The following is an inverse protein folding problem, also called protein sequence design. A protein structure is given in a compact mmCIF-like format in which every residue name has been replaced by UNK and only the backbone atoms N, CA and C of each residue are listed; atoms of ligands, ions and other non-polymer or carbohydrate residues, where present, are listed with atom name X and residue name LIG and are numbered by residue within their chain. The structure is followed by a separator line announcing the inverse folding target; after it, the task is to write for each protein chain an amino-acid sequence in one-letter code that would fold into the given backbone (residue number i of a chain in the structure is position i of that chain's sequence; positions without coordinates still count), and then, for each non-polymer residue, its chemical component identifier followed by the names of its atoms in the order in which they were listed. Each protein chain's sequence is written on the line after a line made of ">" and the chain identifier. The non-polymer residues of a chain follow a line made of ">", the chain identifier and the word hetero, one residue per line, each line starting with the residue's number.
data_IF_439205985218
#
_entry.id   IF_439205985218
#
_cell.length_a   1.000
_cell.length_b   1.000
_cell.length_c   1.000
_cell.angle_alpha   90.00
_cell.angle_beta   90.00
_cell.angle_gamma   90.00
#
_symmetry.space_group_name_H-M   'P 1'
#
loop_
_entity.id
_entity.type
_entity.pdbx_description
1 polymer ?
#
# COMPACT_ATOMS: atom_id res chain seq x y z
N UNK A 1 13.89 -4.44 -3.53
CA UNK A 1 13.15 -3.47 -3.53
C UNK A 1 12.75 -2.54 -2.32
N UNK A 2 12.29 -3.14 -1.36
CA UNK A 2 12.18 -2.10 -0.19
C UNK A 2 13.21 -1.41 0.69
N UNK A 3 14.61 -2.03 0.49
CA UNK A 3 15.67 -0.92 1.04
C UNK A 3 15.80 -0.02 -0.39
N UNK A 4 15.93 -0.13 -1.70
CA UNK A 4 16.05 1.09 -2.39
C UNK A 4 14.94 2.00 -2.45
N UNK A 5 13.49 1.67 -1.75
CA UNK A 5 12.65 2.74 -1.88
C UNK A 5 12.77 3.25 -0.54
N UNK A 6 13.08 2.86 0.54
CA UNK A 6 13.75 3.57 1.49
C UNK A 6 14.72 4.16 1.44
N UNK A 7 15.82 4.21 1.13
CA UNK A 7 17.20 5.19 0.68
C UNK A 7 16.88 6.18 -0.57
N UNK A 8 16.18 6.13 -1.54
CA UNK A 8 15.52 7.12 -2.11
C UNK A 8 14.55 8.11 -1.49
N UNK A 9 13.67 7.58 -1.03
CA UNK A 9 12.51 8.30 -0.30
C UNK A 9 12.91 8.89 0.82
N UNK A 10 14.18 8.33 2.10
CA UNK A 10 14.57 9.39 2.76
C UNK A 10 14.99 10.19 2.96
N UNK A 11 15.38 11.12 1.58
CA UNK A 11 15.72 12.07 1.60
C UNK A 11 14.57 13.18 2.19
N UNK A 12 13.32 12.84 1.69
CA UNK A 12 11.92 13.52 1.64
C UNK A 12 11.24 14.01 3.12
N UNK A 13 12.09 12.43 3.58
CA UNK A 13 11.60 12.85 5.60
C UNK A 13 11.33 11.65 6.04
N UNK A 14 10.95 11.28 7.02
CA UNK A 14 11.11 10.21 7.87
C UNK A 14 9.93 9.29 7.54
N UNK A 15 10.69 8.01 7.04
CA UNK A 15 9.56 7.01 6.92
C UNK A 15 9.21 5.91 8.25
N UNK A 16 7.99 5.80 8.30
CA UNK A 16 7.24 4.89 9.33
C UNK A 16 7.96 3.68 8.57
N UNK A 17 7.45 2.91 7.38
CA UNK A 17 7.04 1.65 7.18
C UNK A 17 7.47 2.17 5.66
N UNK A 18 7.62 0.96 4.73
CA UNK A 18 7.50 0.40 3.73
C UNK A 18 7.05 -0.85 3.10
N UNK A 19 5.93 -0.79 2.65
CA UNK A 19 5.64 -1.79 2.17
C UNK A 19 5.15 -2.54 0.64
N UNK A 20 6.04 -3.47 0.53
CA UNK A 20 6.46 -3.74 -0.60
C UNK A 20 5.94 -5.29 -0.68
N UNK A 21 5.02 -5.92 -1.20
CA UNK A 21 4.70 -7.44 -1.64
C UNK A 21 4.92 -7.96 -2.77
N UNK A 22 5.64 -9.63 -2.77
CA UNK A 22 6.05 -10.23 -4.24
C UNK A 22 5.24 -10.94 -4.58
N UNK A 23 3.30 -10.82 -4.73
CA UNK A 23 2.44 -11.32 -4.96
C UNK A 23 2.52 -10.67 -7.00
N UNK A 24 1.94 -11.64 -7.32
CA UNK A 24 1.48 -11.44 -8.80
C UNK A 24 0.57 -9.91 -8.86
N UNK A 25 -0.26 -10.16 -8.20
CA UNK A 25 -1.18 -9.01 -8.10
C UNK A 25 -0.87 -7.52 -7.89
N UNK A 26 0.58 -7.92 -6.97
CA UNK A 26 1.30 -6.43 -6.56
C UNK A 26 2.58 -6.18 -6.76
N UNK A 27 2.70 -7.13 -7.56
CA UNK A 27 4.32 -6.99 -8.47
C UNK A 27 4.74 -5.49 -8.90
N UNK A 28 5.66 -4.82 -8.60
CA UNK A 28 5.67 -3.82 -8.91
C UNK A 28 4.76 -2.53 -8.54
N UNK A 29 4.36 -2.44 -7.39
CA UNK A 29 3.44 -1.74 -6.59
C UNK A 29 4.23 -1.59 -5.25
N UNK A 30 3.72 -0.55 -4.53
CA UNK A 30 4.79 -0.39 -3.37
C UNK A 30 4.28 0.73 -2.85
N UNK A 31 4.18 0.85 -1.27
CA UNK A 31 3.52 2.02 -0.33
C UNK A 31 4.73 2.77 0.49
N UNK A 32 5.09 4.15 0.58
CA UNK A 32 5.87 3.79 1.05
C UNK A 32 5.34 5.10 2.37
N UNK A 33 5.23 4.82 3.96
CA UNK A 33 4.73 5.81 4.54
C UNK A 33 5.84 6.68 5.20
N UNK A 34 5.11 7.68 5.34
CA UNK A 34 5.92 8.96 5.74
C UNK A 34 5.19 9.35 7.21
N UNK A 35 6.13 9.52 8.06
CA UNK A 35 5.27 10.29 9.48
C UNK A 35 4.70 11.71 9.28
N UNK A 36 4.89 12.68 7.95
CA UNK A 36 4.77 14.01 7.74
C UNK A 36 3.99 13.89 6.14
N UNK A 37 2.69 14.56 6.21
CA UNK A 37 1.93 14.80 4.84
C UNK A 37 3.04 15.83 3.86
N UNK A 38 3.86 16.46 4.79
CA UNK A 38 4.83 17.79 3.80
C UNK A 38 5.46 16.68 3.01
N UNK A 39 6.02 15.91 3.67
CA UNK A 39 7.18 14.93 3.02
C UNK A 39 6.53 14.24 2.18
N UNK A 40 5.40 13.18 2.26
CA UNK A 40 4.65 12.81 1.14
C UNK A 40 4.58 13.14 0.25
N UNK A 41 4.23 15.00 0.63
CA UNK A 41 3.98 15.95 -1.21
C UNK A 41 4.91 16.38 -1.81
N UNK A 42 6.10 16.14 -0.79
CA UNK A 42 7.47 16.67 -1.68
C UNK A 42 7.47 15.47 -2.64
N UNK A 43 7.80 13.95 -2.06
CA UNK A 43 8.03 12.84 -3.05
C UNK A 43 6.94 12.88 -3.94
N UNK A 44 6.34 12.86 -3.48
CA UNK A 44 4.96 12.80 -4.98
C UNK A 44 5.51 13.75 -6.07
N UNK A 45 5.76 14.81 -5.85
CA UNK A 45 6.45 16.10 -6.89
C UNK A 45 7.39 15.60 -7.58
N UNK A 46 8.27 15.23 -6.96
CA UNK A 46 10.13 14.82 -7.30
C UNK A 46 10.49 13.84 -7.71
N UNK A 47 8.71 12.52 -7.56
CA UNK A 47 9.58 11.51 -7.84
C UNK A 47 8.51 10.81 -8.99
N UNK A 48 7.42 11.66 -9.19
CA UNK A 48 6.54 10.82 -9.71
C UNK A 48 6.98 11.70 -11.43
N UNK A 49 6.85 9.94 -12.59
CA UNK A 49 8.00 10.32 -13.49
C UNK A 49 9.68 9.95 -13.44
N UNK A 50 10.22 9.74 -12.18
CA UNK A 50 11.42 9.70 -11.78
C UNK A 50 12.01 8.03 -12.30
N UNK A 51 13.22 7.90 -13.81
CA UNK A 51 13.07 6.40 -13.67
C UNK A 51 14.04 5.42 -12.58
N UNK A 52 13.24 4.33 -12.44
CA UNK A 52 13.83 3.49 -11.16
C UNK A 52 13.72 2.21 -11.65
N UNK A 53 15.01 1.51 -11.61
CA UNK A 53 14.87 -0.02 -11.77
C UNK A 53 14.74 0.24 -14.00
N UNK A 54 15.18 1.15 -14.51
CA UNK A 54 14.47 1.42 -16.53
C UNK A 54 13.63 1.47 -16.79
N UNK A 55 12.21 1.73 -15.40
CA UNK A 55 10.88 2.40 -15.79
C UNK A 55 10.87 3.51 -14.92
N UNK A 56 9.74 4.54 -15.63
CA UNK A 56 9.57 5.56 -14.82
C UNK A 56 8.11 5.43 -14.15
N UNK A 57 8.67 5.95 -12.71
CA UNK A 57 7.70 5.84 -11.41
C UNK A 57 6.31 6.24 -11.47
N UNK A 58 5.64 6.09 -11.40
CA UNK A 58 3.67 6.82 -11.05
C UNK A 58 3.42 6.56 -9.34
N UNK A 59 3.98 7.97 -8.81
CA UNK A 59 3.39 7.87 -7.38
C UNK A 59 2.03 9.05 -7.63
N UNK A 60 1.42 8.10 -6.21
CA UNK A 60 0.14 8.85 -6.00
C UNK A 60 -0.15 8.57 -4.66
N UNK A 61 -0.42 9.61 -3.73
CA UNK A 61 -1.47 9.50 -3.08
C UNK A 61 -1.96 7.84 -2.64
N UNK A 62 -2.22 7.38 -1.56
CA UNK A 62 -2.97 6.26 -1.25
C UNK A 62 -4.26 6.39 -0.72
N UNK A 63 -5.12 6.38 -1.15
CA UNK A 63 -6.27 5.89 -0.79
C UNK A 63 -6.87 5.65 0.46
N UNK A 64 -6.62 4.94 1.17
CA UNK A 64 -6.55 4.49 2.33
C UNK A 64 -5.31 4.78 3.22
N UNK A 65 -5.47 5.09 4.39
CA UNK A 65 -4.32 5.15 5.24
C UNK A 65 -4.09 4.00 6.16
N UNK A 66 -2.51 3.56 5.91
CA UNK A 66 -1.77 2.50 6.81
C UNK A 66 -2.32 2.57 8.45
N UNK A 67 -1.94 1.08 8.54
CA UNK A 67 -2.60 0.72 9.82
C UNK A 67 -1.53 1.61 10.86
N UNK A 68 -0.33 1.40 10.50
CA UNK A 68 0.60 2.48 11.65
C UNK A 68 0.25 3.63 11.35
N UNK A 69 -0.32 4.44 10.66
CA UNK A 69 -0.17 5.57 10.52
C UNK A 69 -2.33 5.66 11.21
N UNK A 70 -3.09 4.53 11.19
CA UNK A 70 -3.90 5.14 11.84
C UNK A 70 -4.33 4.63 13.58
N UNK A 71 -3.26 4.07 13.78
CA UNK A 71 -3.03 3.63 15.59
C UNK A 71 -1.90 4.75 16.10
N UNK A 72 -1.68 5.42 15.21
CA UNK A 72 -0.99 6.64 15.62
C UNK A 72 -2.14 7.61 15.58
N UNK A 73 -2.87 7.94 15.06
CA UNK A 73 -3.76 8.88 15.10
C UNK A 73 -4.99 8.19 15.98
N UNK A 74 -4.81 7.18 16.80
CA UNK A 74 -6.49 6.34 17.11
C UNK A 74 -7.68 6.26 16.83
N UNK A 75 -7.24 6.34 15.30
CA UNK A 75 -8.49 6.09 14.22
C UNK A 75 -8.65 4.39 13.65
N UNK A 76 -7.63 3.88 14.43
CA UNK A 76 -7.10 2.28 14.09
C UNK A 76 -8.96 1.35 13.92
N UNK A 77 -9.78 1.04 12.63
CA UNK A 77 -10.49 0.14 12.73
C UNK A 77 -9.94 -1.38 12.37
N UNK A 78 -10.19 -2.37 13.18
CA UNK A 78 -9.79 -3.58 12.43
C UNK A 78 -10.38 -3.59 11.38
N UNK A 79 -9.46 -3.55 10.05
CA UNK A 79 -10.10 -4.11 9.12
C UNK A 79 -10.88 -5.98 8.85
N UNK A 80 -11.86 -6.21 8.40
CA UNK A 80 -11.98 -7.61 8.13
C UNK A 80 -10.98 -7.16 7.37
N UNK A 81 -10.88 -8.80 7.46
CA UNK A 81 -9.15 -9.68 6.28
C UNK A 81 -10.00 -9.52 4.94
N UNK A 82 -9.71 -9.01 3.96
CA UNK A 82 -9.78 -9.03 2.84
C UNK A 82 -9.24 -10.51 2.39
N UNK A 83 -10.27 -11.42 2.59
CA UNK A 83 -10.22 -12.58 1.66
C UNK A 83 -9.27 -12.88 0.25
N UNK A 84 -8.00 -13.29 1.02
CA UNK A 84 -7.30 -13.38 -0.59
C UNK A 84 -8.39 -13.70 -1.80
N UNK A 85 -7.75 -13.52 -3.00
CA UNK A 85 -8.57 -14.23 -4.08
C UNK A 85 -8.05 -15.66 -3.97
N UNK A 86 -7.23 -15.67 -3.50
CA UNK A 86 -6.60 -17.27 -2.80
C UNK A 86 -7.57 -18.06 -2.32
N UNK A 87 -8.16 -17.32 -0.94
CA UNK A 87 -9.18 -17.52 -0.22
C UNK A 87 -10.56 -17.52 -1.07
N UNK A 88 -11.18 -17.02 -2.01
CA UNK A 88 -12.45 -17.18 -2.50
C UNK A 88 -12.56 -18.40 -3.42
N UNK A 89 -11.26 -18.88 -3.97
CA UNK A 89 -11.57 -19.95 -4.49
C UNK A 89 -11.63 -21.00 -3.87
N UNK A 90 -11.74 -21.02 -2.90
CA UNK A 90 -11.76 -22.38 -2.01
C UNK A 90 -12.48 -22.72 -1.10
N UNK A 91 -13.76 -21.67 -0.98
CA UNK A 91 -15.06 -21.22 -0.38
C UNK A 91 -16.22 -21.90 -1.22
N UNK A 92 -16.65 -23.08 -0.71
CA UNK A 92 -17.48 -24.04 -1.39
C UNK A 92 -18.06 -22.84 -1.94
N UNK A 93 -19.08 -23.72 -3.21
CA UNK A 93 -20.20 -22.96 -3.81
C UNK A 93 -21.59 -22.49 -3.63
N UNK A 94 -21.60 -23.61 -2.17
CA UNK A 94 -23.46 -23.44 -1.62
C UNK A 94 -23.19 -22.40 -0.60
N UNK A 95 -21.85 -21.95 -0.18
CA UNK A 95 -21.86 -20.70 0.73
C UNK A 95 -22.14 -19.28 0.13
N UNK A 96 -21.91 -19.39 -1.11
CA UNK A 96 -22.07 -18.19 -2.10
C UNK A 96 -23.37 -17.59 -1.97
N UNK A 97 -24.66 -19.10 -3.02
CA UNK A 97 -25.57 -18.61 -3.52
C UNK A 97 -26.75 -18.34 -2.09
N UNK A 98 -26.18 -18.71 -0.28
CA UNK A 98 -26.71 -18.09 0.69
C UNK A 98 -26.91 -16.34 0.91
N UNK A 99 -25.73 -15.77 0.28
CA UNK A 99 -25.49 -14.56 0.32
C UNK A 99 -26.52 -13.46 -0.47
N UNK A 100 -26.90 -14.26 -1.69
CA UNK A 100 -27.33 -13.41 -2.84
C UNK A 100 -28.97 -13.55 -2.76
N UNK A 101 -29.49 -14.15 -1.40
CA UNK A 101 -30.88 -14.01 -1.29
C UNK A 101 -31.59 -12.88 -0.30
N UNK A 102 -30.97 -11.65 0.15
CA UNK A 102 -31.07 -10.97 0.74
C UNK A 102 -31.51 -9.78 0.16
#
# INVERSE_FOLDING_TARGET
>A
IKRALYHVFSQFGEILEVHAKRTYKLRGQAWVIFSDLSAATKALREMNGFTFYGKPMKVSFAKVKSDVVAKADGTFKKRPLRKTDDEKDDIPKHLKDAEQKK
#
